data_IF_211642802243
#
_entry.id   IF_211642802243
#
_cell.length_a   1.000
_cell.length_b   1.000
_cell.length_c   1.000
_cell.angle_alpha   90.00
_cell.angle_beta   90.00
_cell.angle_gamma   90.00
#
_symmetry.space_group_name_H-M   'P 1'
#
loop_
_entity.id
_entity.type
_entity.pdbx_description
1 polymer ?
#
# COMPACT_ATOMS: atom_id res chain seq x y z
N UNK A 1 -30.94 9.15 -2.42
CA UNK A 1 -29.66 9.34 -3.40
C UNK A 1 -29.73 11.19 -3.71
N UNK A 2 -28.14 11.70 -3.57
CA UNK A 2 -27.79 12.72 -4.10
C UNK A 2 -28.62 13.08 -5.34
N UNK A 3 -29.69 14.51 -5.42
CA UNK A 3 -30.32 14.80 -6.46
C UNK A 3 -29.52 14.85 -8.07
N UNK A 4 -28.58 14.92 -7.88
CA UNK A 4 -27.79 15.13 -8.85
C UNK A 4 -26.88 13.89 -9.64
N UNK A 5 -27.12 12.89 -8.80
CA UNK A 5 -25.66 11.63 -9.24
C UNK A 5 -26.78 10.59 -10.01
N UNK A 6 -26.35 10.59 -10.67
CA UNK A 6 -27.35 9.28 -11.47
C UNK A 6 -26.74 7.96 -11.69
N UNK A 7 -27.47 6.68 -11.53
CA UNK A 7 -27.16 5.78 -11.10
C UNK A 7 -25.37 5.30 -11.96
N UNK A 8 -25.55 5.28 -13.04
CA UNK A 8 -24.46 4.78 -13.65
C UNK A 8 -23.31 5.83 -13.46
N UNK A 9 -22.71 6.64 -12.85
CA UNK A 9 -22.24 7.87 -12.71
C UNK A 9 -21.14 6.73 -11.10
N UNK A 10 -21.59 5.95 -10.35
CA UNK A 10 -21.49 5.38 -9.10
C UNK A 10 -20.28 4.34 -9.25
N UNK A 11 -20.30 3.86 -10.85
CA UNK A 11 -19.04 2.71 -10.89
C UNK A 11 -17.52 4.07 -11.02
N UNK A 12 -18.36 4.93 -12.31
CA UNK A 12 -17.07 5.82 -12.49
C UNK A 12 -16.37 6.26 -11.23
N UNK A 13 -17.11 7.05 -10.50
CA UNK A 13 -17.14 7.73 -8.98
C UNK A 13 -16.02 6.19 -7.96
N UNK A 14 -16.48 5.06 -8.14
CA UNK A 14 -15.53 4.25 -7.33
C UNK A 14 -14.11 3.90 -7.68
N UNK A 15 -14.10 3.92 -9.10
CA UNK A 15 -12.69 3.82 -9.62
C UNK A 15 -11.76 5.14 -9.29
N UNK A 16 -12.81 6.22 -9.66
CA UNK A 16 -11.76 7.52 -9.33
C UNK A 16 -11.52 7.63 -7.79
N UNK A 17 -12.49 7.89 -7.00
CA UNK A 17 -12.09 7.79 -6.01
C UNK A 17 -10.92 6.69 -4.90
N UNK A 18 -11.04 4.98 -5.17
CA UNK A 18 -10.36 4.61 -5.40
C UNK A 18 -8.77 5.20 -5.43
N UNK A 19 -8.33 5.33 -6.83
CA UNK A 19 -7.27 5.49 -7.63
C UNK A 19 -6.49 7.11 -6.64
N UNK A 20 -7.60 7.79 -6.19
CA UNK A 20 -6.93 8.79 -5.83
C UNK A 20 -6.78 8.70 -4.19
N UNK A 21 -7.12 7.63 -3.58
CA UNK A 21 -6.99 7.72 -2.25
C UNK A 21 -5.71 6.96 -2.33
N UNK A 22 -5.30 5.60 -3.29
CA UNK A 22 -4.44 5.22 -3.19
C UNK A 22 -2.97 5.67 -3.80
N UNK A 23 -3.62 7.38 -4.59
CA UNK A 23 -2.53 8.19 -4.83
C UNK A 23 -2.29 8.73 -3.13
N UNK A 24 -2.82 9.41 -2.57
CA UNK A 24 -2.60 9.96 -1.59
C UNK A 24 -2.03 8.76 -0.13
N UNK A 25 -2.74 7.56 -0.45
CA UNK A 25 -1.55 6.71 0.88
C UNK A 25 -0.72 6.42 0.46
N UNK A 26 -0.29 6.39 -1.22
CA UNK A 26 1.12 6.51 -1.23
C UNK A 26 2.33 7.82 -0.94
N UNK A 27 1.70 8.95 -1.04
CA UNK A 27 2.02 9.81 -0.56
C UNK A 27 2.51 10.17 1.00
N UNK A 28 1.17 10.25 1.47
CA UNK A 28 1.62 9.86 2.74
C UNK A 28 2.73 8.86 3.54
N UNK A 29 2.50 7.74 3.12
CA UNK A 29 3.41 6.78 3.28
C UNK A 29 4.83 7.70 3.20
N UNK A 30 5.39 8.18 1.73
CA UNK A 30 6.31 8.13 1.27
C UNK A 30 6.73 9.94 1.99
N UNK A 31 5.69 10.78 2.81
CA UNK A 31 6.15 11.60 3.77
C UNK A 31 6.72 11.35 4.82
N UNK A 32 6.23 10.24 5.33
CA UNK A 32 6.15 9.90 6.59
C UNK A 32 6.99 8.49 7.17
N UNK A 33 7.60 7.73 6.16
CA UNK A 33 8.10 6.64 6.20
C UNK A 33 9.60 6.56 5.67
N UNK A 34 9.78 7.39 4.64
CA UNK A 34 10.71 7.54 3.56
C UNK A 34 11.83 8.27 4.42
N UNK A 35 13.18 7.32 4.58
CA UNK A 35 14.36 7.74 5.36
C UNK A 35 14.93 8.55 5.43
N UNK A 36 14.82 9.51 3.69
CA UNK A 36 15.19 10.35 3.71
C UNK A 36 14.16 11.70 3.85
N UNK A 37 13.20 12.12 4.36
CA UNK A 37 12.26 12.59 4.84
C UNK A 37 11.90 13.07 5.52
N UNK A 38 12.68 13.75 6.42
CA UNK A 38 12.77 14.41 7.94
C UNK A 38 11.81 15.37 8.32
N UNK A 39 10.36 14.90 8.71
CA UNK A 39 9.30 15.79 8.87
C UNK A 39 9.60 16.37 10.42
N UNK A 40 10.03 15.75 11.16
CA UNK A 40 10.08 15.70 12.45
C UNK A 40 11.48 16.89 12.91
N UNK A 41 11.02 17.55 13.64
CA UNK A 41 11.84 18.43 14.06
C UNK A 41 13.47 18.33 14.75
N UNK A 42 12.84 17.35 15.87
CA UNK A 42 13.79 16.21 16.55
C UNK A 42 14.75 15.10 15.52
N UNK A 43 14.41 14.72 14.35
CA UNK A 43 15.21 13.91 13.78
C UNK A 43 16.07 15.24 12.91
N UNK A 44 16.12 16.65 13.17
CA UNK A 44 16.92 17.68 11.96
C UNK A 44 18.16 17.94 13.00
N UNK A 45 17.92 17.79 13.89
CA UNK A 45 19.22 18.14 15.53
C UNK A 45 20.19 16.69 15.09
N UNK A 46 19.76 15.42 14.65
CA UNK A 46 20.97 14.31 14.06
C UNK A 46 21.69 14.59 12.95
N UNK A 47 23.25 15.04 12.82
CA UNK A 47 24.21 15.39 11.97
C UNK A 47 24.05 14.12 11.10
N UNK A 48 24.13 12.87 12.27
CA UNK A 48 24.34 11.39 11.27
C UNK A 48 23.45 10.99 11.51
N UNK A 49 23.15 9.87 10.17
CA UNK A 49 21.88 9.51 9.85
C UNK A 49 21.85 8.01 9.92
N UNK A 50 21.67 7.70 11.45
CA UNK A 50 21.70 6.24 11.88
C UNK A 50 20.45 5.70 11.79
N UNK A 51 20.10 5.66 10.55
CA UNK A 51 18.31 5.47 9.98
C UNK A 51 17.88 3.60 9.37
N UNK A 52 18.98 2.77 9.40
CA UNK A 52 18.87 1.60 8.89
C UNK A 52 18.25 0.68 9.38
N UNK A 53 17.22 1.25 10.73
CA UNK A 53 15.91 0.32 11.01
C UNK A 53 14.84 0.85 10.43
N UNK A 54 14.89 1.76 10.13
CA UNK A 54 14.00 2.79 9.24
C UNK A 54 13.77 2.64 7.99
N UNK A 55 14.89 2.52 7.27
CA UNK A 55 15.49 2.22 5.60
C UNK A 55 14.68 0.76 5.73
N UNK A 56 15.06 -0.63 6.58
CA UNK A 56 14.31 -1.74 6.52
C UNK A 56 12.91 -1.95 6.78
N UNK A 57 12.44 -1.25 7.36
CA UNK A 57 10.87 -1.40 7.28
C UNK A 57 10.14 -0.36 6.30
N UNK A 58 11.23 0.77 5.79
CA UNK A 58 10.66 1.44 4.05
C UNK A 58 10.63 0.08 3.13
N UNK A 59 11.66 -0.99 3.44
CA UNK A 59 12.09 -1.56 2.12
C UNK A 59 11.34 -2.92 2.44
N UNK A 60 10.95 -3.61 3.78
CA UNK A 60 9.87 -4.89 3.40
C UNK A 60 8.74 -4.01 4.24
N UNK A 61 8.04 -3.94 2.86
CA UNK A 61 6.58 -3.45 3.34
C UNK A 61 5.99 -5.18 4.52
N UNK A 62 5.04 -4.64 5.15
CA UNK A 62 4.02 -6.03 5.62
C UNK A 62 3.70 -6.80 4.69
N UNK A 63 3.12 -6.66 3.92
CA UNK A 63 2.35 -7.45 3.00
C UNK A 63 3.29 -8.03 1.87
N UNK A 64 4.65 -7.46 1.81
CA UNK A 64 5.61 -7.97 1.18
C UNK A 64 6.17 -9.27 2.05
N UNK A 65 6.83 -8.56 2.97
CA UNK A 65 6.63 -9.74 4.22
C UNK A 65 6.14 -10.85 4.27
N UNK A 66 4.93 -10.72 4.24
CA UNK A 66 3.87 -11.87 4.28
C UNK A 66 4.01 -12.93 3.37
N UNK A 67 3.57 -11.81 1.88
CA UNK A 67 3.60 -12.47 0.57
C UNK A 67 4.61 -13.63 0.66
N UNK A 68 5.99 -13.35 1.20
CA UNK A 68 7.39 -13.91 0.83
C UNK A 68 7.40 -15.49 1.30
N UNK A 69 6.78 -15.51 1.84
CA UNK A 69 6.15 -17.25 2.95
C UNK A 69 5.55 -17.95 1.98
N UNK A 70 4.71 -16.98 0.90
CA UNK A 70 3.28 -18.08 0.75
C UNK A 70 3.81 -18.63 -0.85
N UNK A 71 3.26 -19.42 -1.36
CA UNK A 71 3.57 -20.22 -2.54
C UNK A 71 2.77 -18.56 -4.05
N UNK A 72 4.00 -19.10 -4.74
CA UNK A 72 3.22 -17.47 -5.72
C UNK A 72 2.09 -18.22 -6.73
N UNK A 73 1.25 -18.22 -6.14
CA UNK A 73 -0.39 -18.30 -6.21
C UNK A 73 -1.46 -17.06 -6.06
N UNK A 74 -1.93 -16.61 -6.97
CA UNK A 74 -2.55 -15.51 -6.81
C UNK A 74 -4.28 -15.83 -6.05
N UNK A 75 -4.96 -17.31 -6.37
CA UNK A 75 -6.03 -17.45 -5.83
C UNK A 75 -5.58 -19.48 -5.70
N UNK A 76 -4.86 -19.30 -4.63
CA UNK A 76 -4.46 -20.93 -3.97
C UNK A 76 -5.79 -21.53 -3.96
N UNK A 77 -7.31 -21.65 -3.35
CA UNK A 77 -8.33 -21.91 -3.30
C UNK A 77 -8.81 -21.87 -4.83
N UNK A 78 -8.60 -21.02 -5.79
CA UNK A 78 -9.47 -21.51 -7.02
C UNK A 78 -8.24 -22.54 -7.55
N UNK A 79 -7.21 -21.92 -7.42
CA UNK A 79 -5.85 -23.27 -8.27
C UNK A 79 -6.98 -24.34 -8.21
N UNK A 80 -6.45 -24.72 -6.69
CA UNK A 80 -6.79 -25.88 -5.77
C UNK A 80 -7.81 -26.32 -6.49
N UNK A 81 -9.16 -25.94 -6.72
CA UNK A 81 -10.27 -25.90 -6.99
C UNK A 81 -10.61 -26.39 -8.48
N UNK A 82 -9.45 -25.92 -9.49
CA UNK A 82 -9.51 -26.86 -10.83
C UNK A 82 -8.86 -27.58 -10.99
N UNK A 83 -7.48 -27.57 -10.19
CA UNK A 83 -6.34 -28.41 -10.21
C UNK A 83 -6.19 -29.30 -9.56
N UNK A 84 -6.92 -30.07 -8.48
CA UNK A 84 -7.27 -30.76 -7.44
C UNK A 84 -8.65 -31.43 -8.54
N UNK A 85 -7.51 -32.87 -9.89
CA UNK A 85 -8.39 -33.89 -10.37
C UNK A 85 -8.64 -35.13 -8.83
N UNK A 86 -9.84 -35.21 -8.76
CA UNK A 86 -10.05 -36.43 -7.44
C UNK A 86 -10.01 -37.71 -8.34
#
# INVERSE_FOLDING_TARGET
MPRWVRPEVYPLMAAMTFVTSMCVFQLTRNVFMNPDVRVNKVHRTTAVLENHDEGEKYAEHGLRKFLRTRPPEIMPTVNSFFSDTK
#
